data_IF_241345844962
#
_entry.id   IF_241345844962
#
_cell.length_a   1.000
_cell.length_b   1.000
_cell.length_c   1.000
_cell.angle_alpha   90.00
_cell.angle_beta   90.00
_cell.angle_gamma   90.00
#
_symmetry.space_group_name_H-M   'P 1'
#
loop_
_entity.id
_entity.type
_entity.pdbx_description
1 polymer ?
#
# COMPACT_ATOMS: atom_id res chain seq x y z
N UNK A 1 23.82 -2.89 -5.93
CA UNK A 1 23.12 -2.10 -4.75
C UNK A 1 23.27 -0.42 -4.28
N UNK A 2 22.26 -0.18 -3.39
CA UNK A 2 22.69 1.75 -3.28
C UNK A 2 24.01 1.65 -2.20
N UNK A 3 24.48 2.91 -2.46
CA UNK A 3 25.46 3.34 -1.45
C UNK A 3 25.11 3.58 -0.41
N UNK A 4 26.03 3.67 0.71
CA UNK A 4 25.80 4.75 1.92
C UNK A 4 25.37 5.88 1.80
N UNK A 5 24.30 6.19 2.29
CA UNK A 5 24.01 7.60 2.11
C UNK A 5 22.94 7.97 1.33
N UNK A 6 23.00 6.70 0.30
CA UNK A 6 21.75 7.23 -0.85
C UNK A 6 20.37 7.26 -0.21
N UNK A 7 19.82 8.19 -1.09
CA UNK A 7 17.79 8.42 -0.65
C UNK A 7 17.27 7.93 -1.96
N UNK A 8 16.38 6.99 -1.34
CA UNK A 8 15.33 6.83 -1.89
C UNK A 8 13.97 7.19 -2.15
N UNK A 9 13.15 8.09 -2.24
CA UNK A 9 12.56 8.56 -2.60
C UNK A 9 11.21 8.04 -3.97
N UNK A 10 10.48 7.34 -3.46
CA UNK A 10 9.49 6.75 -4.41
C UNK A 10 7.68 7.17 -4.15
N UNK A 11 7.15 7.37 -5.01
CA UNK A 11 5.29 7.04 -5.20
C UNK A 11 4.86 5.95 -5.19
N UNK A 12 3.95 5.18 -4.40
CA UNK A 12 3.85 3.88 -4.11
C UNK A 12 2.13 3.85 -4.20
N UNK A 13 1.36 3.34 -5.27
CA UNK A 13 0.05 3.75 -5.55
C UNK A 13 -0.61 2.64 -4.89
N UNK A 14 -1.62 2.44 -3.74
CA UNK A 14 -2.04 1.42 -3.03
C UNK A 14 -3.27 1.28 -3.21
N UNK A 15 -3.87 1.33 -4.63
CA UNK A 15 -5.21 1.07 -4.75
C UNK A 15 -4.84 -0.07 -5.74
N UNK A 16 -6.44 0.11 -6.72
CA UNK A 16 -6.28 -0.95 -7.77
C UNK A 16 -6.03 -0.27 -9.40
N UNK A 17 -5.42 -1.17 -9.66
CA UNK A 17 -5.14 0.04 -11.29
C UNK A 17 -5.58 0.01 -12.44
N UNK A 18 -6.91 -1.05 -12.46
CA UNK A 18 -7.86 -1.34 -13.02
C UNK A 18 -8.55 -0.48 -13.95
N UNK A 19 -8.74 0.78 -14.35
CA UNK A 19 -8.89 2.84 -14.44
C UNK A 19 -10.54 2.54 -14.24
N UNK A 20 -11.62 1.69 -14.88
CA UNK A 20 -12.84 1.86 -14.63
C UNK A 20 -13.14 1.32 -12.93
N UNK A 21 -12.34 0.27 -12.50
CA UNK A 21 -12.82 0.08 -11.00
C UNK A 21 -11.74 1.10 -9.90
N UNK A 22 -10.75 1.80 -10.52
CA UNK A 22 -10.14 2.50 -9.69
C UNK A 22 -11.32 3.78 -9.30
N UNK A 23 -12.00 4.35 -10.31
CA UNK A 23 -12.15 5.72 -9.98
C UNK A 23 -13.83 4.96 -8.83
N UNK A 24 -14.20 3.95 -9.31
CA UNK A 24 -15.69 3.88 -8.76
C UNK A 24 -15.20 2.74 -7.18
N UNK A 25 -14.16 2.37 -7.08
CA UNK A 25 -13.59 1.51 -5.85
C UNK A 25 -11.95 1.00 -5.75
N UNK A 26 -11.43 2.14 -5.43
CA UNK A 26 -10.00 2.20 -5.68
C UNK A 26 -9.58 1.01 -4.72
N UNK A 27 -10.60 0.26 -3.62
CA UNK A 27 -9.43 -0.79 -2.71
C UNK A 27 -10.32 -2.44 -3.29
N UNK A 28 -11.08 -2.13 -4.71
CA UNK A 28 -11.36 -3.31 -5.01
C UNK A 28 -10.54 -4.75 -4.65
N UNK A 29 -9.37 -4.48 -4.86
CA UNK A 29 -8.15 -5.62 -4.91
C UNK A 29 -8.00 -6.36 -3.22
N UNK A 30 -8.70 -5.68 -2.28
CA UNK A 30 -8.19 -5.93 -0.75
C UNK A 30 -9.33 -6.34 -0.43
N UNK A 31 -10.63 -6.96 -1.09
CA UNK A 31 -12.13 -7.64 -0.69
C UNK A 31 -11.49 -8.69 -0.90
N UNK A 32 -10.64 -9.22 -1.45
CA UNK A 32 -10.94 -10.78 -1.73
C UNK A 32 -9.25 -11.50 -0.78
N UNK A 33 -9.62 -12.53 -0.14
CA UNK A 33 -8.72 -13.16 0.72
C UNK A 33 -7.65 -13.51 -0.14
N UNK A 34 -6.18 -13.33 0.53
CA UNK A 34 -4.90 -14.17 -0.06
C UNK A 34 -4.94 -14.74 -0.92
N UNK A 35 -6.09 -15.72 -0.05
CA UNK A 35 -5.70 -17.61 -0.91
C UNK A 35 -6.41 -17.03 -2.20
N UNK A 36 -7.65 -16.50 -2.31
CA UNK A 36 -8.54 -16.14 -3.51
C UNK A 36 -7.60 -15.33 -4.24
N UNK A 37 -6.77 -14.57 -3.36
CA UNK A 37 -5.99 -13.21 -5.29
C UNK A 37 -5.33 -14.44 -5.27
N UNK A 38 -3.91 -15.04 -4.86
CA UNK A 38 -3.56 -15.69 -5.27
C UNK A 38 -3.80 -16.74 -6.37
N UNK A 39 -4.36 -17.27 -6.60
CA UNK A 39 -5.58 -18.21 -7.62
C UNK A 39 -5.40 -17.63 -9.11
N UNK A 40 -5.80 -16.08 -8.76
CA UNK A 40 -5.68 -14.97 -10.21
C UNK A 40 -4.18 -14.52 -9.90
N UNK A 41 -3.10 -15.22 -9.68
CA UNK A 41 -1.45 -14.56 -9.79
C UNK A 41 -1.57 -14.60 -11.44
N UNK A 42 -0.40 -13.45 -11.57
CA UNK A 42 0.00 -13.40 -13.59
C UNK A 42 1.56 -12.54 -12.59
N UNK A 43 2.37 -11.76 -13.69
CA UNK A 43 3.55 -11.10 -13.40
C UNK A 43 2.78 -9.71 -13.79
N UNK A 44 3.33 -9.09 -12.68
CA UNK A 44 3.00 -7.85 -12.48
C UNK A 44 1.34 -7.12 -12.26
N UNK A 45 0.92 -8.71 -11.53
CA UNK A 45 -0.33 -8.31 -10.71
C UNK A 45 -0.27 -7.55 -9.63
N UNK A 46 -0.91 -6.60 -9.15
CA UNK A 46 -0.71 -5.14 -8.28
C UNK A 46 -0.61 -5.78 -7.00
N UNK A 47 0.38 -4.36 -5.98
CA UNK A 47 0.93 -5.14 -4.70
C UNK A 47 -0.39 -4.90 -3.85
N UNK A 48 -0.12 -5.89 -2.69
CA UNK A 48 -1.07 -5.49 -1.36
C UNK A 48 -0.23 -4.97 -0.42
N UNK A 49 1.14 -4.81 -0.57
CA UNK A 49 1.67 -3.86 0.84
C UNK A 49 0.92 -3.05 1.11
N UNK A 50 1.03 -2.91 2.22
CA UNK A 50 0.67 -1.35 3.14
C UNK A 50 1.50 -0.72 3.73
N UNK A 51 1.55 0.60 3.89
CA UNK A 51 2.63 1.23 4.48
C UNK A 51 3.95 1.08 5.52
N UNK A 52 2.94 0.38 6.59
CA UNK A 52 3.66 -0.40 7.46
C UNK A 52 4.59 -1.27 7.26
N UNK A 53 4.23 -2.07 6.30
CA UNK A 53 5.09 -3.32 5.84
C UNK A 53 6.09 -2.30 4.58
N UNK A 54 6.27 -1.53 3.93
CA UNK A 54 7.29 -0.73 3.20
C UNK A 54 7.91 -0.22 4.38
N UNK A 55 7.76 0.07 5.66
CA UNK A 55 9.14 0.59 6.59
C UNK A 55 9.84 -0.74 7.19
N UNK A 56 8.86 -2.07 7.90
CA UNK A 56 9.60 -2.66 8.18
C UNK A 56 10.31 -3.42 7.76
N UNK A 57 10.14 -3.16 6.02
CA UNK A 57 11.16 -4.06 4.95
C UNK A 57 12.65 -3.09 4.59
N UNK A 58 12.22 -1.91 5.26
CA UNK A 58 13.16 -0.99 4.90
C UNK A 58 14.55 -1.03 6.33
N UNK A 59 14.05 -0.77 7.25
CA UNK A 59 13.96 -1.25 8.11
C UNK A 59 15.42 -2.10 8.25
N UNK A 60 14.54 -3.34 7.68
CA UNK A 60 14.93 -5.15 7.56
C UNK A 60 16.32 -4.55 6.93
N UNK A 61 16.63 -3.91 5.81
CA UNK A 61 17.60 -3.92 4.96
C UNK A 61 18.31 -2.83 4.92
N UNK A 62 18.22 -1.96 6.64
CA UNK A 62 19.54 -1.04 6.83
C UNK A 62 19.12 0.27 5.88
N UNK A 63 18.10 0.45 5.97
CA UNK A 63 17.77 1.73 6.14
C UNK A 63 16.92 2.80 7.10
N UNK A 64 17.21 4.18 6.89
CA UNK A 64 17.32 5.03 8.40
C UNK A 64 16.24 5.76 7.50
N UNK A 65 15.68 6.62 8.69
CA UNK A 65 15.03 7.74 8.49
C UNK A 65 13.74 7.91 7.41
N UNK A 66 13.09 6.66 7.78
CA UNK A 66 11.96 6.09 6.82
C UNK A 66 10.83 7.27 7.07
N UNK A 67 10.20 7.58 6.37
CA UNK A 67 8.82 8.51 6.27
C UNK A 67 8.08 8.04 5.68
N UNK A 68 6.83 8.06 5.71
CA UNK A 68 5.36 7.43 4.69
C UNK A 68 4.70 8.84 4.64
N UNK A 69 4.74 9.61 3.89
CA UNK A 69 3.58 10.85 3.53
C UNK A 69 2.82 10.19 2.45
N UNK A 70 1.42 10.67 3.59
CA UNK A 70 -0.10 10.85 2.34
C UNK A 70 0.23 11.63 1.11
N UNK A 71 -0.03 10.91 0.02
CA UNK A 71 -0.39 11.68 -1.37
C UNK A 71 -1.76 11.73 -1.76
N UNK A 72 -2.00 10.88 -1.41
CA UNK A 72 -3.47 11.06 -2.13
C UNK A 72 -3.98 9.85 -0.78
N UNK A 73 -5.66 10.52 -0.08
CA UNK A 73 -7.02 9.32 0.63
C UNK A 73 -8.05 9.63 0.25
N UNK A 74 -8.78 8.59 0.84
CA UNK A 74 -10.41 8.51 0.83
C UNK A 74 -10.46 9.48 1.50
N UNK A 75 -11.84 10.25 1.74
CA UNK A 75 -12.42 10.66 2.79
C UNK A 75 -12.86 9.78 3.64
N UNK A 76 -13.13 10.06 5.17
CA UNK A 76 -13.22 9.10 5.77
C UNK A 76 -14.83 8.59 5.74
N UNK A 77 -15.92 9.42 5.26
CA UNK A 77 -17.67 9.05 5.17
C UNK A 77 -17.01 7.98 3.94
N UNK A 78 -16.18 8.13 3.04
CA UNK A 78 -16.37 6.51 2.12
C UNK A 78 -15.46 5.84 2.17
N UNK A 79 -14.49 5.78 3.31
CA UNK A 79 -14.13 4.95 3.76
C UNK A 79 -14.49 4.06 4.23
N UNK A 80 -15.22 4.60 5.74
CA UNK A 80 -16.39 3.75 6.24
C UNK A 80 -17.18 3.45 5.83
N UNK A 81 -17.85 3.56 4.35
CA UNK A 81 -18.67 2.91 3.66
C UNK A 81 -18.40 1.48 3.33
N UNK A 82 -16.44 1.46 2.96
CA UNK A 82 -16.28 0.19 2.12
C UNK A 82 -15.72 -0.59 3.39
N UNK A 83 -14.99 -0.10 4.81
CA UNK A 83 -14.22 -0.41 5.45
C UNK A 83 -14.71 -2.39 5.72
N UNK A 84 -16.40 -2.25 5.84
CA UNK A 84 -16.45 -4.23 6.52
C UNK A 84 -16.57 -4.87 5.45
N UNK A 85 -16.13 -4.34 4.17
CA UNK A 85 -16.42 -5.29 2.78
C UNK A 85 -14.69 -5.38 2.88
N UNK A 86 -13.70 -5.02 3.05
CA UNK A 86 -12.53 -5.40 3.08
C UNK A 86 -12.23 -7.15 3.65
N UNK A 87 -11.18 -7.65 2.43
CA UNK A 87 -11.30 -9.09 3.49
C UNK A 87 -10.18 -8.96 5.10
N UNK A 88 -10.36 -9.89 6.06
CA UNK A 88 -10.13 -10.01 7.67
C UNK A 88 -8.38 -8.99 7.56
N UNK A 89 -7.57 -9.09 7.10
CA UNK A 89 -5.88 -8.94 6.91
C UNK A 89 -6.23 -7.84 6.48
N UNK A 90 -7.15 -6.93 5.99
CA UNK A 90 -6.77 -5.83 5.55
C UNK A 90 -7.68 -4.57 6.69
N UNK A 91 -8.33 -5.15 7.78
CA UNK A 91 -9.58 -4.58 8.53
C UNK A 91 -8.72 -3.84 9.38
N UNK A 92 -7.56 -4.10 9.87
CA UNK A 92 -6.51 -3.73 11.16
C UNK A 92 -6.34 -1.86 10.90
N UNK A 93 -6.46 -0.99 11.43
CA UNK A 93 -6.02 0.21 11.77
C UNK A 93 -4.35 0.18 10.88
N UNK A 94 -3.68 -0.30 11.26
CA UNK A 94 -2.41 -0.58 11.00
C UNK A 94 -1.61 -0.42 9.21
N UNK A 95 -2.82 -1.09 8.58
CA UNK A 95 -3.04 -1.66 7.02
C UNK A 95 -3.30 0.23 6.35
N UNK A 96 -3.62 0.87 7.36
CA UNK A 96 -3.97 2.62 6.35
C UNK A 96 -4.35 2.38 5.22
N UNK A 97 -5.79 1.70 4.95
CA UNK A 97 -6.39 1.56 3.94
C UNK A 97 -7.15 2.72 3.40
N UNK A 98 -7.36 3.81 4.28
CA UNK A 98 -7.89 4.79 3.41
C UNK A 98 -6.58 5.62 2.42
N UNK A 99 -5.41 5.10 2.68
CA UNK A 99 -4.45 6.07 1.72
C UNK A 99 -4.68 5.23 0.47
N UNK A 100 -4.37 6.00 -0.40
CA UNK A 100 -4.84 5.54 -2.00
C UNK A 100 -3.42 6.04 -3.02
N UNK A 101 -2.41 6.37 -2.73
CA UNK A 101 -0.86 6.71 -2.74
C UNK A 101 -0.24 7.40 -1.66
N UNK A 102 1.00 7.00 -1.38
CA UNK A 102 2.08 7.47 -0.45
C UNK A 102 3.37 8.14 -0.86
N UNK A 103 4.23 8.62 -0.70
CA UNK A 103 5.72 9.13 -0.72
C UNK A 103 6.00 8.88 0.32
N UNK A 104 7.30 7.46 -0.17
CA UNK A 104 8.13 6.73 1.10
C UNK A 104 9.61 7.64 0.81
N UNK A 105 9.66 8.04 1.36
CA UNK A 105 11.37 8.83 2.04
C UNK A 105 12.24 7.92 2.75
N UNK A 106 13.51 7.08 2.33
CA UNK A 106 14.45 6.29 2.83
C UNK A 106 15.74 7.04 2.48
N UNK A 107 16.86 6.65 3.81
CA UNK A 107 18.05 6.87 3.66
C UNK A 107 18.73 5.66 3.75
N UNK A 108 19.86 5.15 2.72
CA UNK A 108 20.54 3.82 3.25
C UNK A 108 21.86 4.34 4.24
N UNK A 109 21.60 3.31 5.57
CA UNK A 109 22.82 3.34 6.24
C UNK A 109 23.74 2.72 5.60
#
# INVERSE_FOLDING_TARGET
MAKTGALVIAEIDLKTHSRWIRDKDPLNIYRYSQRFYNFFWFRGIPNRVRPFQYKEVFEKYGWDNIKIIPAASLEDSDFEKVRNKLASEFIDRENQMQLLSVVLCARKK
#
